data_IF_446436078010
#
_entry.id   IF_446436078010
#
_cell.length_a   1.000
_cell.length_b   1.000
_cell.length_c   1.000
_cell.angle_alpha   90.00
_cell.angle_beta   90.00
_cell.angle_gamma   90.00
#
_symmetry.space_group_name_H-M   'P 1'
#
loop_
_entity.id
_entity.type
_entity.pdbx_description
1 polymer ?
#
# COMPACT_ATOMS: atom_id res chain seq x y z
N UNK A 1 20.57 1.51 -9.16
CA UNK A 1 19.49 1.34 -9.12
C UNK A 1 18.93 1.68 -7.95
N UNK A 2 18.42 2.76 -7.11
CA UNK A 2 17.68 2.78 -6.01
C UNK A 2 16.91 1.52 -5.43
N UNK A 3 17.11 0.44 -4.40
CA UNK A 3 16.49 -0.01 -4.01
C UNK A 3 14.89 0.22 -3.22
N UNK A 4 14.11 -0.43 -3.18
CA UNK A 4 12.99 0.05 -1.78
C UNK A 4 12.58 -1.58 -1.51
N UNK A 5 12.79 -1.51 -0.21
CA UNK A 5 11.81 -2.56 0.52
C UNK A 5 10.44 -2.50 0.80
N UNK A 6 9.48 -3.05 0.34
CA UNK A 6 7.82 -3.38 0.38
C UNK A 6 7.75 -4.39 1.77
N UNK A 7 7.27 -3.92 2.87
CA UNK A 7 6.63 -4.41 3.83
C UNK A 7 5.07 -4.63 3.71
N UNK A 8 5.08 -5.97 3.26
CA UNK A 8 3.82 -6.63 2.86
C UNK A 8 2.77 -7.23 4.04
N UNK A 9 2.05 -6.19 4.76
CA UNK A 9 1.22 -6.66 5.76
C UNK A 9 -0.54 -7.37 5.84
N UNK A 10 -0.01 -8.28 5.89
CA UNK A 10 -1.50 -9.09 5.77
C UNK A 10 -2.12 -10.36 7.01
N UNK A 11 -3.26 -10.18 7.74
CA UNK A 11 -3.79 -10.94 9.04
C UNK A 11 -2.64 -11.08 9.70
N UNK A 12 -1.90 -10.53 10.15
CA UNK A 12 -0.39 -10.32 11.07
C UNK A 12 0.83 -11.42 10.72
N UNK A 13 0.33 -11.39 9.20
CA UNK A 13 1.78 -11.93 8.76
C UNK A 13 2.60 -10.68 8.04
N UNK A 14 4.27 -10.50 7.94
CA UNK A 14 4.42 -9.48 7.17
C UNK A 14 5.08 -10.65 6.32
N UNK A 15 5.39 -9.95 4.87
CA UNK A 15 6.62 -10.34 3.94
C UNK A 15 7.03 -9.24 3.70
N UNK A 16 8.37 -9.28 3.40
CA UNK A 16 9.07 -8.70 2.53
C UNK A 16 9.64 -8.88 1.60
N UNK A 17 9.49 -8.09 0.57
CA UNK A 17 9.72 -7.88 -0.68
C UNK A 17 11.24 -6.47 -1.42
N UNK A 18 11.63 -6.82 -2.48
CA UNK A 18 12.69 -5.82 -2.57
C UNK A 18 12.30 -4.97 -4.28
N UNK A 19 11.96 -4.17 -4.40
CA UNK A 19 11.80 -3.60 -5.40
C UNK A 19 13.04 -2.49 -6.17
N UNK A 20 13.15 -2.04 -7.33
CA UNK A 20 13.51 -1.21 -7.96
C UNK A 20 13.04 -0.19 -8.45
N UNK A 21 11.64 -0.84 -8.59
CA UNK A 21 10.50 0.17 -9.17
C UNK A 21 9.99 1.41 -7.92
N UNK A 22 9.97 2.46 -8.45
CA UNK A 22 9.72 3.42 -7.21
C UNK A 22 8.20 3.94 -7.32
N UNK A 23 8.01 3.92 -5.86
CA UNK A 23 6.44 3.21 -4.91
C UNK A 23 6.00 5.00 -4.06
N UNK A 24 4.85 5.31 -4.65
CA UNK A 24 4.12 6.35 -4.13
C UNK A 24 3.16 5.90 -3.12
N UNK A 25 2.99 6.28 -1.52
CA UNK A 25 2.39 6.08 -1.05
C UNK A 25 0.61 6.46 -1.80
N UNK A 26 -0.49 5.69 -1.38
CA UNK A 26 -1.41 5.40 -2.32
C UNK A 26 -1.51 4.64 -3.70
N UNK A 27 -0.23 4.85 -4.19
CA UNK A 27 0.21 3.79 -5.08
C UNK A 27 -0.77 2.25 -4.94
N UNK A 28 -1.25 1.48 -6.13
CA UNK A 28 -1.74 -0.25 -5.78
C UNK A 28 -0.90 -0.45 -6.96
N UNK A 29 -0.19 -1.72 -6.17
CA UNK A 29 0.87 -2.62 -7.25
C UNK A 29 0.25 -3.94 -6.51
N UNK A 30 0.04 -4.73 -8.13
CA UNK A 30 0.63 -6.37 -7.85
C UNK A 30 1.56 -6.98 -7.58
N UNK A 31 1.56 -7.26 -6.87
CA UNK A 31 2.65 -8.89 -6.66
C UNK A 31 1.89 -10.13 -6.24
N UNK A 32 2.31 -11.29 -6.65
CA UNK A 32 1.89 -12.68 -6.81
C UNK A 32 0.34 -12.79 -6.78
N UNK A 33 0.26 -11.94 -8.11
CA UNK A 33 -1.59 -11.56 -8.34
C UNK A 33 -2.72 -11.34 -7.39
N UNK A 34 -1.99 -10.27 -6.72
CA UNK A 34 -2.36 -10.08 -4.98
C UNK A 34 -2.00 -8.17 -4.93
N UNK A 35 -3.32 -7.54 -5.19
CA UNK A 35 -3.16 -5.97 -5.24
C UNK A 35 -2.88 -5.33 -3.75
N UNK A 36 -1.91 -4.54 -3.64
CA UNK A 36 -1.50 -4.08 -2.23
C UNK A 36 -1.89 -2.46 -2.80
N UNK A 37 -2.28 -2.01 -1.21
CA UNK A 37 -1.77 -0.59 -1.49
C UNK A 37 -0.63 0.01 -0.35
N UNK A 38 -0.12 1.07 -1.02
CA UNK A 38 1.40 1.37 -0.46
C UNK A 38 -0.03 2.55 0.48
N UNK A 39 -0.01 1.98 1.88
CA UNK A 39 -0.27 3.28 2.65
C UNK A 39 0.58 4.16 3.53
N UNK A 40 1.68 3.91 3.87
CA UNK A 40 2.85 4.77 4.42
C UNK A 40 4.60 4.48 3.58
N UNK A 41 5.06 5.25 3.95
CA UNK A 41 6.70 4.93 3.42
C UNK A 41 7.27 6.07 4.72
N UNK A 42 8.53 4.68 5.12
CA UNK A 42 9.46 4.66 6.27
C UNK A 42 10.73 5.21 5.80
N UNK A 43 10.87 6.56 5.52
CA UNK A 43 12.14 6.88 4.97
C UNK A 43 13.54 6.86 6.50
N UNK A 44 14.16 5.94 5.65
CA UNK A 44 15.43 5.61 6.78
C UNK A 44 16.17 7.26 7.37
N UNK A 45 16.71 7.39 8.43
CA UNK A 45 17.09 8.46 8.78
C UNK A 45 18.23 8.42 8.48
N UNK A 46 19.28 7.20 8.25
CA UNK A 46 20.58 7.18 6.88
C UNK A 46 20.20 7.23 5.85
N UNK A 47 21.03 8.04 5.41
CA UNK A 47 21.03 8.32 3.43
C UNK A 47 22.06 6.91 3.25
N UNK A 48 22.05 5.57 3.45
CA UNK A 48 22.82 5.07 3.30
C UNK A 48 22.12 3.71 3.96
N UNK A 49 20.73 3.77 3.99
CA UNK A 49 19.79 2.72 4.08
C UNK A 49 18.70 2.71 3.29
N UNK A 50 17.47 1.97 2.81
CA UNK A 50 16.60 1.60 2.13
C UNK A 50 15.71 2.10 2.60
N UNK A 51 14.71 3.03 1.62
CA UNK A 51 13.24 3.28 1.99
C UNK A 51 12.58 2.20 2.32
N UNK A 52 11.75 2.17 2.96
CA UNK A 52 10.67 0.66 3.34
C UNK A 52 9.64 1.78 2.98
N UNK A 53 8.45 0.76 2.53
CA UNK A 53 7.10 0.89 2.00
C UNK A 53 6.15 0.14 2.41
N UNK A 54 5.30 0.65 3.84
CA UNK A 54 4.44 -0.26 3.78
C UNK A 54 3.03 -0.36 3.19
N UNK A 55 2.24 -2.03 3.21
CA UNK A 55 1.61 -1.90 1.96
C UNK A 55 0.93 -2.93 2.78
N UNK A 56 -0.56 -2.49 2.60
CA UNK A 56 -1.41 -3.51 2.99
C UNK A 56 -2.29 -4.16 2.01
N UNK A 57 -2.98 -5.81 2.04
CA UNK A 57 -3.50 -5.77 0.88
C UNK A 57 -4.98 -5.72 0.96
N UNK A 58 -5.16 -4.57 0.19
CA UNK A 58 -6.86 -4.84 -0.59
C UNK A 58 -7.59 -5.90 -0.68
N UNK A 59 -8.74 -6.46 -0.09
CA UNK A 59 -9.08 -7.57 -0.66
C UNK A 59 -9.95 -6.80 -1.67
N UNK A 60 -9.88 -7.64 -3.00
CA UNK A 60 -10.24 -7.58 -4.64
C UNK A 60 -12.01 -7.01 -4.23
N UNK A 61 -12.12 -6.31 -3.25
CA UNK A 61 -13.67 -6.18 -3.49
C UNK A 61 -14.14 -4.75 -2.67
N UNK A 62 -14.74 -3.84 -3.24
CA UNK A 62 -15.44 -2.83 -3.28
C UNK A 62 -15.27 -1.09 -4.03
N UNK A 63 -15.25 -1.29 -5.30
CA UNK A 63 -15.99 -0.44 -5.85
C UNK A 63 -17.64 -0.20 -5.68
N UNK A 64 -18.09 -0.03 -4.85
CA UNK A 64 -19.10 1.38 -5.13
C UNK A 64 -19.49 1.85 -3.09
N UNK A 65 -18.74 2.88 -3.55
CA UNK A 65 -19.43 3.54 -1.85
C UNK A 65 -20.22 4.67 -2.56
N UNK A 66 -21.46 4.09 -3.17
CA UNK A 66 -22.91 4.54 -3.46
C UNK A 66 -22.69 5.83 -2.71
N UNK A 67 -22.97 7.16 -3.28
CA UNK A 67 -23.78 7.96 -2.91
C UNK A 67 -24.97 8.11 -2.90
N UNK A 68 -25.15 8.09 -1.05
CA UNK A 68 -26.40 8.27 -0.67
C UNK A 68 -26.27 9.39 -0.19
N UNK A 69 -26.41 10.79 -1.27
CA UNK A 69 -27.18 11.89 -0.86
C UNK A 69 -28.73 11.83 -0.01
N UNK A 70 -28.96 12.11 1.23
CA UNK A 70 -30.12 11.91 1.70
C UNK A 70 -31.27 12.03 1.67
N UNK A 71 -32.49 12.05 2.25
CA UNK A 71 -33.39 12.69 2.20
C UNK A 71 -33.54 14.02 2.94
N UNK A 72 -34.14 14.55 2.99
CA UNK A 72 -34.67 16.14 3.88
C UNK A 72 -35.48 15.49 5.37
N UNK A 73 -35.37 16.56 5.76
CA UNK A 73 -35.38 17.08 7.26
C UNK A 73 -36.93 17.09 7.28
N UNK A 74 -37.46 16.64 8.25
CA UNK A 74 -39.38 17.11 8.22
C UNK A 74 -39.14 16.86 9.93
#
# INVERSE_FOLDING_TARGET
MPMYELVLWFQGNEDIRITDQPLSVGQTVVIDNFKWLVEAQDLPHDPNATARYICSRRAASSGNRTRNAGPARS
#
